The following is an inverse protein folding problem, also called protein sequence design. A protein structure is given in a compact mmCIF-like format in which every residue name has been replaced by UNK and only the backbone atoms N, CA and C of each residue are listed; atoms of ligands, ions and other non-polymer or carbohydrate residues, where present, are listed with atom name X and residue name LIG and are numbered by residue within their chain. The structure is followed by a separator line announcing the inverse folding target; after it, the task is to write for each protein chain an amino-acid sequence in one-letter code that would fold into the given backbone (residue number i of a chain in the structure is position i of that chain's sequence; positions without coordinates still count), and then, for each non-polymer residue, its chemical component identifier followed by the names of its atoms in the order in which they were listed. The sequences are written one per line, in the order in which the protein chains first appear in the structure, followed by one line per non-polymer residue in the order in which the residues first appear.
data_IF_096702757500
#
_entry.id   IF_096702757500
#
_cell.length_a   1.000
_cell.length_b   1.000
_cell.length_c   1.000
_cell.angle_alpha   90.00
_cell.angle_beta   90.00
_cell.angle_gamma   90.00
#
_symmetry.space_group_name_H-M   'P 1'
#
loop_
_entity.id
_entity.type
_entity.pdbx_description
1 polymer ?
#
# COMPACT_ATOMS: atom_id res chain seq x y z
N UNK A 1 -21.70 -1.71 12.95
CA UNK A 1 -20.25 -0.89 13.73
C UNK A 1 -20.70 0.47 13.97
N UNK A 2 -20.10 1.18 14.53
CA UNK A 2 -20.38 2.59 14.90
C UNK A 2 -20.01 3.72 14.11
N UNK A 3 -19.73 3.06 12.82
CA UNK A 3 -19.33 3.76 11.69
C UNK A 3 -17.85 4.83 12.00
N UNK A 4 -17.37 4.06 12.30
CA UNK A 4 -15.74 4.56 12.71
C UNK A 4 -14.87 4.20 11.08
N UNK A 5 -14.79 5.20 11.21
CA UNK A 5 -13.11 5.97 9.81
C UNK A 5 -11.85 5.92 10.76
N UNK A 6 -10.95 5.44 10.17
CA UNK A 6 -9.25 6.18 10.51
C UNK A 6 -8.37 6.40 9.45
N UNK A 7 -7.64 6.83 9.48
CA UNK A 7 -7.45 7.59 8.45
C UNK A 7 -5.87 7.53 8.72
N UNK A 8 -5.24 6.69 8.05
CA UNK A 8 -3.01 6.46 8.16
C UNK A 8 -2.63 6.97 7.11
N UNK A 9 -1.13 7.76 7.34
CA UNK A 9 -0.47 8.15 6.59
C UNK A 9 1.12 7.23 6.90
N UNK A 10 1.85 7.11 6.07
CA UNK A 10 3.35 6.23 6.47
C UNK A 10 3.42 5.40 7.74
N UNK A 11 1.73 4.10 7.77
CA UNK A 11 1.46 3.24 8.56
C UNK A 11 1.21 3.78 10.05
N UNK A 12 1.36 5.43 10.31
CA UNK A 12 0.59 6.24 11.37
C UNK A 12 -0.51 6.30 11.65
N UNK A 13 -1.50 6.06 12.54
CA UNK A 13 -2.99 7.01 12.70
C UNK A 13 -2.64 8.60 12.32
N UNK A 14 -3.34 9.63 11.74
CA UNK A 14 -3.65 10.52 11.62
C UNK A 14 -4.98 11.04 11.88
N UNK A 15 -6.01 10.59 11.74
CA UNK A 15 -7.59 10.71 12.41
C UNK A 15 -8.01 9.53 12.42
N UNK A 16 -9.31 9.77 13.11
CA UNK A 16 -10.14 9.13 13.76
C UNK A 16 -11.68 9.94 13.48
N UNK A 17 -12.60 9.37 13.16
CA UNK A 17 -13.79 9.64 13.25
C UNK A 17 -15.00 8.75 13.45
N UNK A 18 -16.05 8.95 14.01
CA UNK A 18 -17.25 8.06 14.26
C UNK A 18 -18.41 8.85 13.90
N UNK A 19 -19.19 7.89 13.78
CA UNK A 19 -20.57 8.29 13.28
C UNK A 19 -20.84 8.19 11.70
N UNK A 20 -19.87 8.16 11.13
CA UNK A 20 -20.17 8.03 9.82
C UNK A 20 -20.84 7.09 9.17
N UNK A 21 -21.88 7.13 8.45
CA UNK A 21 -23.08 5.96 8.14
C UNK A 21 -23.35 5.00 9.23
N UNK A 22 -23.24 5.38 10.00
CA UNK A 22 -23.67 4.02 11.38
C UNK A 22 -24.70 2.61 11.05
N UNK A 23 -24.12 1.47 11.08
CA UNK A 23 -25.06 0.47 10.19
C UNK A 23 -25.13 0.32 9.05
N UNK A 24 -24.48 1.11 8.19
CA UNK A 24 -24.63 0.45 6.90
C UNK A 24 -24.11 0.10 6.32
N UNK A 25 -24.81 -1.11 5.31
CA UNK A 25 -23.59 -1.94 4.49
C UNK A 25 -23.69 -1.40 2.79
N UNK A 26 -22.55 -2.09 2.21
CA UNK A 26 -22.64 -1.36 0.94
C UNK A 26 -23.00 -2.26 0.38
N UNK A 27 -24.20 -2.32 -0.32
CA UNK A 27 -25.06 -2.97 -1.55
C UNK A 27 -23.62 -4.04 -2.79
N UNK A 28 -24.15 -5.08 -3.23
CA UNK A 28 -23.12 -6.32 -4.10
C UNK A 28 -23.55 -5.42 -5.23
N UNK A 29 -22.96 -5.24 -6.45
CA UNK A 29 -23.03 -4.90 -7.88
C UNK A 29 -22.39 -3.47 -8.21
N UNK A 30 -21.62 -2.86 -7.49
CA UNK A 30 -20.99 -1.61 -7.55
C UNK A 30 -19.78 -2.10 -8.55
N UNK A 31 -19.25 -0.73 -9.15
CA UNK A 31 -17.91 -0.67 -10.10
C UNK A 31 -16.88 0.12 -9.40
N UNK A 32 -15.70 -0.30 -8.84
CA UNK A 32 -14.94 0.55 -8.75
C UNK A 32 -13.59 1.20 -9.52
N UNK A 33 -13.54 2.50 -9.92
CA UNK A 33 -12.81 3.15 -10.31
C UNK A 33 -11.63 4.02 -9.63
N UNK A 34 -10.65 3.57 -10.45
CA UNK A 34 -9.56 4.95 -9.80
C UNK A 34 -8.82 5.89 -10.95
N UNK A 35 -8.91 6.97 -10.26
CA UNK A 35 -8.62 8.38 -10.68
C UNK A 35 -9.51 9.08 -11.23
N UNK A 36 -10.61 8.54 -11.13
CA UNK A 36 -11.75 9.35 -11.66
C UNK A 36 -12.84 9.55 -10.68
N UNK A 37 -14.10 10.57 -10.46
CA UNK A 37 -15.04 10.64 -9.45
C UNK A 37 -16.41 9.97 -10.64
N UNK A 38 -17.08 8.91 -10.03
CA UNK A 38 -18.53 7.93 -10.62
C UNK A 38 -19.70 8.90 -10.13
N UNK A 39 -20.70 9.33 -11.05
CA UNK A 39 -21.65 10.30 -10.78
C UNK A 39 -22.91 8.91 -11.46
N UNK A 40 -22.11 7.94 -12.03
CA UNK A 40 -23.07 6.73 -12.34
C UNK A 40 -22.30 5.64 -12.17
N UNK A 41 -22.52 4.83 -12.26
CA UNK A 41 -22.04 3.52 -12.14
C UNK A 41 -21.01 3.17 -13.48
N UNK A 42 -19.77 3.54 -12.88
CA UNK A 42 -18.96 3.11 -14.23
C UNK A 42 -19.12 4.14 -15.45
N UNK A 43 -19.18 5.30 -14.88
CA UNK A 43 -19.39 6.60 -15.68
C UNK A 43 -20.00 7.90 -15.12
N UNK A 44 -20.43 9.55 -16.01
CA UNK A 44 -20.27 10.53 -15.35
C UNK A 44 -19.14 11.57 -14.89
N UNK A 45 -18.17 10.56 -15.71
CA UNK A 45 -16.82 11.47 -14.97
C UNK A 45 -16.28 12.95 -15.79
N UNK A 46 -16.11 13.82 -14.71
CA UNK A 46 -15.75 15.45 -15.15
C UNK A 46 -14.11 15.69 -15.02
N UNK A 47 -13.91 16.29 -15.58
CA UNK A 47 -12.26 16.21 -15.83
C UNK A 47 -11.87 17.46 -15.14
N UNK A 48 -12.34 17.85 -14.03
CA UNK A 48 -12.35 18.57 -13.00
C UNK A 48 -12.00 18.06 -11.60
N UNK A 49 -12.66 16.73 -11.58
CA UNK A 49 -12.62 15.90 -10.79
C UNK A 49 -11.71 14.02 -11.08
N UNK A 50 -10.27 15.03 -11.55
CA UNK A 50 -9.67 13.93 -11.93
C UNK A 50 -8.52 13.87 -10.61
N UNK A 51 -7.78 12.16 -10.45
CA UNK A 51 -6.69 12.01 -9.52
C UNK A 51 -5.86 12.91 -10.89
N UNK A 52 -4.28 13.06 -9.92
CA UNK A 52 -3.42 13.19 -10.90
C UNK A 52 -2.33 12.74 -10.35
N UNK A 53 -1.66 12.31 -10.47
CA UNK A 53 -0.51 11.02 -9.91
C UNK A 53 -0.16 9.87 -9.94
N UNK A 54 0.34 9.48 -9.36
CA UNK A 54 1.42 7.80 -9.57
C UNK A 54 0.08 7.00 -8.50
N UNK A 55 -0.59 5.79 -9.08
CA UNK A 55 -0.78 4.88 -7.59
C UNK A 55 -0.21 3.87 -7.64
N UNK A 56 0.14 2.89 -6.39
CA UNK A 56 0.91 1.70 -6.08
C UNK A 56 0.20 0.84 -5.43
N UNK A 57 0.52 -0.49 -5.38
CA UNK A 57 -0.15 -1.47 -4.71
C UNK A 57 -1.70 -1.04 -3.74
N UNK A 58 -2.59 -1.04 -4.71
CA UNK A 58 -3.97 -0.58 -4.14
C UNK A 58 -4.12 -2.07 -3.98
N UNK A 59 -4.97 -1.83 -2.16
CA UNK A 59 -5.32 -3.17 -1.90
C UNK A 59 -6.72 -2.62 -1.43
N UNK A 60 -7.52 -3.66 -1.07
CA UNK A 60 -9.01 -4.10 -0.36
C UNK A 60 -9.46 -4.89 0.17
N UNK A 61 -10.17 -4.70 1.64
CA UNK A 61 -10.03 -5.89 2.34
C UNK A 61 -11.92 -5.70 2.46
N UNK A 62 -12.24 -6.70 3.18
CA UNK A 62 -13.50 -6.66 3.71
C UNK A 62 -13.79 -6.80 5.19
N UNK A 63 -12.49 -6.84 5.65
CA UNK A 63 -12.36 -6.30 7.15
C UNK A 63 -11.85 -5.19 7.82
N UNK A 64 -12.28 -4.76 8.79
CA UNK A 64 -11.41 -3.48 9.68
C UNK A 64 -10.08 -3.90 9.49
N UNK A 65 -8.78 -3.33 9.16
CA UNK A 65 -7.71 -3.37 9.45
C UNK A 65 -7.10 -2.98 10.78
N UNK A 66 -6.00 -3.31 11.82
CA UNK A 66 -5.89 -2.80 12.97
C UNK A 66 -4.69 -1.88 12.85
N UNK A 67 -4.12 -1.12 13.45
CA UNK A 67 -3.44 -0.16 13.42
C UNK A 67 -1.66 -0.96 13.27
N UNK A 68 -1.85 -2.08 14.23
CA UNK A 68 -0.17 -2.88 13.80
C UNK A 68 -0.22 -3.50 12.52
N UNK A 69 -1.05 -3.77 12.20
CA UNK A 69 -1.17 -4.92 10.53
C UNK A 69 -0.90 -3.84 9.21
N UNK A 70 -1.44 -2.35 9.77
CA UNK A 70 -1.35 -1.09 8.87
C UNK A 70 0.29 -1.11 9.20
N UNK A 71 1.05 -0.48 10.42
CA UNK A 71 2.12 -0.86 10.32
C UNK A 71 3.25 -1.19 9.92
N UNK A 72 3.09 -2.32 9.76
CA UNK A 72 3.85 -3.56 9.40
C UNK A 72 4.07 -4.02 7.74
N UNK A 73 2.56 -3.38 7.14
CA UNK A 73 2.28 -3.33 5.62
C UNK A 73 2.34 -2.23 4.81
N UNK A 74 2.29 -1.10 5.21
CA UNK A 74 2.24 -0.20 4.33
C UNK A 74 3.00 0.31 3.49
N UNK A 75 4.27 -0.22 3.36
CA UNK A 75 5.36 -0.05 2.49
C UNK A 75 5.60 -1.60 2.16
N UNK A 76 4.53 -2.40 2.41
CA UNK A 76 5.41 -4.07 2.07
C UNK A 76 4.47 -5.12 1.19
N UNK A 77 4.99 -4.80 -0.57
CA UNK A 77 3.92 -6.10 -1.00
C UNK A 77 4.05 -7.31 -0.43
N UNK A 78 2.88 -7.75 -0.80
CA UNK A 78 1.79 -9.36 -0.33
C UNK A 78 2.60 -10.04 -1.40
N UNK A 79 3.42 -11.13 -0.74
CA UNK A 79 3.47 -12.56 -2.13
C UNK A 79 1.65 -12.97 -2.34
N UNK A 80 2.35 -13.01 -3.76
CA UNK A 80 0.96 -13.72 -4.38
C UNK A 80 0.57 -15.15 -3.89
N UNK A 81 1.75 -15.56 -3.51
CA UNK A 81 1.45 -17.17 -3.00
C UNK A 81 0.74 -17.26 -1.69
N UNK A 82 1.15 -16.19 -1.00
CA UNK A 82 0.53 -16.19 0.67
C UNK A 82 0.33 -14.60 0.82
N UNK A 83 -1.11 -14.61 0.69
CA UNK A 83 -2.12 -13.75 0.77
C UNK A 83 -2.69 -14.10 1.92
N UNK A 84 -2.72 -12.67 2.77
CA UNK A 84 -3.32 -12.47 4.20
C UNK A 84 -4.85 -12.56 3.33
N UNK A 85 -5.90 -13.46 4.63
CA UNK A 85 -7.55 -13.55 5.17
C UNK A 85 -8.09 -12.25 5.01
N UNK A 86 -9.46 -12.26 4.76
CA UNK A 86 -9.92 -10.47 4.34
C UNK A 86 -9.70 -9.97 3.06
N UNK A 87 -8.59 -9.99 2.53
CA UNK A 87 -8.18 -9.52 1.24
C UNK A 87 -8.82 -9.98 0.17
N UNK A 88 -9.58 -8.89 -0.65
CA UNK A 88 -10.57 -9.37 -1.70
C UNK A 88 -9.85 -8.73 -3.25
N UNK A 89 -8.99 -7.50 -2.91
CA UNK A 89 -8.15 -7.52 -4.13
C UNK A 89 -7.24 -6.55 -3.91
N UNK A 90 -6.02 -7.04 -4.76
CA UNK A 90 -4.78 -6.56 -4.33
C UNK A 90 -3.97 -6.10 -6.03
N UNK A 91 -3.97 -4.99 -6.52
CA UNK A 91 -3.30 -4.63 -7.59
C UNK A 91 -1.72 -4.01 -7.23
N UNK A 92 -0.97 -4.42 -7.66
CA UNK A 92 0.10 -4.39 -7.28
C UNK A 92 0.99 -3.46 -8.17
N UNK A 93 0.43 -3.28 -9.39
CA UNK A 93 0.64 -2.37 -10.17
C UNK A 93 2.50 -2.63 -10.89
N UNK A 94 2.21 -3.41 -11.11
CA UNK A 94 3.84 -4.26 -11.69
C UNK A 94 3.48 -4.24 -13.07
N UNK A 95 2.96 -3.70 -13.71
CA UNK A 95 2.42 -3.89 -15.28
C UNK A 95 0.91 -4.55 -15.61
N UNK A 96 0.94 -4.45 -17.20
CA UNK A 96 0.37 -5.34 -18.05
C UNK A 96 0.22 -6.82 -18.25
N UNK A 97 -0.97 -7.68 -18.00
CA UNK A 97 -0.98 -8.77 -18.29
C UNK A 97 -0.44 -9.02 -19.94
N UNK A 98 -0.12 -8.18 -20.28
CA UNK A 98 -0.53 -8.50 -22.25
C UNK A 98 -1.75 -8.05 -22.72
N UNK A 99 -2.92 -7.35 -21.95
CA UNK A 99 -4.36 -7.04 -22.17
C UNK A 99 -4.86 -5.51 -22.32
N UNK A 100 -3.50 -5.42 -21.86
CA UNK A 100 -3.88 -3.59 -20.70
C UNK A 100 -4.63 -4.02 -19.56
N UNK A 101 -4.59 -4.81 -18.70
CA UNK A 101 -5.03 -4.85 -17.22
C UNK A 101 -3.79 -5.47 -16.27
N UNK A 102 -4.42 -4.53 -15.20
CA UNK A 102 -3.20 -4.67 -14.45
C UNK A 102 -3.91 -5.69 -13.44
N UNK A 103 -2.86 -7.19 -13.02
CA UNK A 103 -3.71 -8.16 -12.74
C UNK A 103 -4.22 -7.68 -11.26
N UNK A 104 -5.23 -8.07 -10.29
CA UNK A 104 -5.78 -8.47 -9.13
C UNK A 104 -5.03 -9.96 -8.90
N UNK A 105 -3.83 -9.84 -7.62
CA UNK A 105 -3.18 -11.07 -7.43
C UNK A 105 -4.36 -12.05 -6.60
N UNK A 106 -5.31 -11.99 -6.30
CA UNK A 106 -6.52 -11.83 -5.39
C UNK A 106 -7.35 -13.17 -5.82
N UNK A 107 -8.00 -12.02 -6.75
CA UNK A 107 -9.30 -12.76 -6.84
C UNK A 107 -10.08 -12.87 -8.65
N UNK A 108 -9.11 -12.02 -9.18
CA UNK A 108 -8.69 -11.68 -10.95
C UNK A 108 -9.88 -10.77 -11.02
N UNK A 109 -10.26 -9.82 -10.07
CA UNK A 109 -10.98 -8.41 -10.47
C UNK A 109 -9.62 -7.55 -10.92
N UNK A 110 -9.42 -8.09 -12.49
CA UNK A 110 -8.12 -6.98 -13.02
C UNK A 110 -8.44 -5.50 -13.16
N UNK A 111 -7.58 -4.87 -13.40
CA UNK A 111 -7.98 -3.45 -13.56
C UNK A 111 -7.84 -3.44 -14.90
N UNK A 112 -8.89 -2.96 -15.56
CA UNK A 112 -8.78 -2.60 -16.98
C UNK A 112 -8.85 -0.66 -17.13
N UNK A 113 -7.77 -0.36 -18.06
CA UNK A 113 -7.43 1.00 -18.09
C UNK A 113 -8.46 1.54 -19.32
N UNK A 114 -9.56 2.14 -18.78
CA UNK A 114 -10.33 2.90 -19.63
C UNK A 114 -10.03 4.24 -19.21
N UNK A 115 -11.16 5.08 -20.06
CA UNK A 115 -11.06 6.57 -20.56
C UNK A 115 -9.94 7.32 -20.35
N UNK A 116 -7.95 6.65 -20.61
CA UNK A 116 -7.08 7.44 -20.92
C UNK A 116 -7.25 7.45 -22.51
N UNK A 117 -7.41 8.49 -22.56
CA UNK A 117 -6.74 8.90 -24.34
C UNK A 117 -5.06 8.87 -24.29
N UNK A 118 -4.38 7.62 -24.53
CA UNK A 118 -2.57 8.23 -25.06
C UNK A 118 -2.35 7.41 -23.67
N UNK A 119 -0.88 7.02 -23.82
CA UNK A 119 -0.25 5.49 -22.81
C UNK A 119 -0.25 6.46 -21.42
N UNK A 120 -1.65 6.94 -20.94
CA UNK A 120 -1.49 7.32 -19.18
C UNK A 120 -1.27 6.42 -18.43
N UNK A 121 -0.46 5.14 -18.53
CA UNK A 121 -0.58 4.38 -17.72
C UNK A 121 1.31 4.40 -17.70
N UNK A 122 2.03 5.00 -17.70
CA UNK A 122 3.68 4.97 -17.43
C UNK A 122 3.79 3.73 -16.25
N UNK A 123 3.95 2.64 -16.75
CA UNK A 123 4.61 1.64 -15.28
C UNK A 123 5.71 2.29 -14.96
N UNK A 124 5.41 2.69 -13.66
CA UNK A 124 6.71 2.78 -13.05
C UNK A 124 7.37 1.58 -12.15
N UNK A 125 8.79 1.31 -12.31
CA UNK A 125 9.21 0.28 -11.35
C UNK A 125 9.30 0.96 -10.18
N UNK A 126 8.70 0.73 -9.36
CA UNK A 126 9.06 1.51 -7.58
C UNK A 126 10.33 1.17 -7.89
N UNK A 127 11.62 2.60 -7.72
CA UNK A 127 12.92 2.58 -7.45
C UNK A 127 13.06 1.61 -6.14
N UNK A 128 13.56 0.37 -6.48
CA UNK A 128 14.28 -0.35 -5.55
C UNK A 128 15.86 -0.12 -5.03
N UNK A 129 15.96 1.47 -5.02
CA UNK A 129 17.18 1.82 -4.30
C UNK A 129 16.69 2.74 -3.15
N UNK A 130 17.05 1.93 -2.16
CA UNK A 130 17.44 1.82 -0.42
C UNK A 130 18.11 3.55 -0.65
N UNK A 131 17.34 4.92 -0.85
CA UNK A 131 18.02 6.30 -0.77
C UNK A 131 17.42 7.17 0.02
N UNK A 132 18.38 7.54 0.45
CA UNK A 132 17.94 9.35 1.85
C UNK A 132 18.80 10.05 1.27
N UNK A 133 18.04 10.97 1.75
CA UNK A 133 18.44 12.53 0.46
C UNK A 133 19.15 12.87 1.52
N UNK A 134 20.41 14.26 1.28
CA UNK A 134 21.20 14.50 1.81
C UNK A 134 20.84 15.56 2.95
N UNK A 135 21.35 15.79 4.34
CA UNK A 135 20.38 16.43 5.11
C UNK A 135 19.09 15.75 6.23
N UNK A 136 18.65 14.63 5.76
CA UNK A 136 17.38 14.01 6.48
C UNK A 136 17.52 14.13 7.86
N UNK A 137 16.22 14.05 8.55
CA UNK A 137 15.85 14.41 9.57
C UNK A 137 15.77 12.94 10.28
N UNK A 138 16.41 12.86 11.49
CA UNK A 138 15.71 12.05 12.22
C UNK A 138 14.96 11.33 12.42
N UNK A 139 14.36 10.12 12.13
CA UNK A 139 13.14 9.65 11.82
C UNK A 139 12.81 9.44 10.30
N UNK A 140 13.61 9.92 9.39
CA UNK A 140 13.35 9.56 7.94
C UNK A 140 13.44 8.30 7.79
N UNK A 141 12.26 7.22 6.94
CA UNK A 141 12.28 6.62 6.43
C UNK A 141 13.07 6.05 5.54
N UNK A 142 14.22 5.19 5.52
CA UNK A 142 15.35 4.98 4.27
C UNK A 142 14.56 3.74 3.42
N UNK A 143 13.67 2.42 4.15
CA UNK A 143 12.87 1.52 3.47
C UNK A 143 12.91 0.42 4.64
N UNK A 144 13.10 -0.61 3.97
CA UNK A 144 12.70 -1.97 4.22
C UNK A 144 13.17 -3.59 4.20
N UNK A 145 13.67 -3.84 5.22
CA UNK A 145 14.24 -5.21 5.08
C UNK A 145 13.20 -6.63 5.10
N UNK A 146 12.97 -6.95 3.99
CA UNK A 146 11.48 -8.31 4.34
C UNK A 146 12.76 -9.17 4.56
N UNK A 147 11.88 -10.68 5.14
CA UNK A 147 12.32 -11.69 5.11
C UNK A 147 10.93 -12.14 3.83
N UNK A 148 12.27 -13.29 3.50
CA UNK A 148 11.27 -14.01 2.46
C UNK A 148 11.21 -15.53 2.48
N UNK A 149 10.58 -16.21 3.29
CA UNK A 149 10.63 -17.66 3.21
C UNK A 149 9.29 -18.65 2.56
N UNK A 150 10.24 -19.33 1.88
CA UNK A 150 8.97 -20.34 0.70
C UNK A 150 8.66 -20.92 1.26
N UNK A 151 8.92 -21.51 2.61
CA UNK A 151 7.98 -22.66 3.50
C UNK A 151 6.67 -22.26 4.21
N UNK A 152 5.40 -22.87 3.94
CA UNK A 152 4.20 -22.39 4.70
C UNK A 152 4.15 -22.45 6.04
N UNK A 153 5.22 -22.42 6.99
CA UNK A 153 4.86 -22.80 8.46
C UNK A 153 4.85 -21.22 9.07
N UNK A 154 3.57 -21.55 10.17
CA UNK A 154 3.11 -20.04 10.34
C UNK A 154 3.36 -19.85 11.64
N UNK A 155 5.06 -20.23 11.91
CA UNK A 155 5.68 -19.85 13.44
C UNK A 155 6.85 -19.10 13.53
N UNK A 156 7.21 -18.67 12.38
CA UNK A 156 8.68 -18.12 12.36
C UNK A 156 8.55 -16.86 13.13
N UNK A 157 9.65 -16.36 13.61
CA UNK A 157 9.77 -14.96 14.23
C UNK A 157 11.44 -14.45 13.45
N UNK A 158 11.20 -13.39 12.29
CA UNK A 158 12.24 -13.05 12.36
C UNK A 158 12.82 -11.52 13.18
N UNK A 159 14.51 -11.51 13.50
CA UNK A 159 14.55 -10.37 13.89
C UNK A 159 15.91 -9.89 13.00
N UNK A 160 15.48 -8.55 12.90
CA UNK A 160 16.73 -7.80 12.44
C UNK A 160 17.70 -6.99 12.97
N UNK A 161 19.36 -6.69 12.31
CA UNK A 161 20.23 -5.92 12.89
C UNK A 161 21.11 -5.56 11.86
N UNK A 162 21.55 -4.73 11.70
CA UNK A 162 22.49 -3.83 11.08
C UNK A 162 24.13 -4.44 11.37
N UNK A 163 24.50 -4.95 10.95
CA UNK A 163 25.78 -5.30 10.81
C UNK A 163 27.18 -3.86 11.30
N UNK A 164 26.79 -2.52 10.85
CA UNK A 164 27.23 -1.60 10.57
C UNK A 164 26.04 -0.27 10.21
N UNK A 165 26.05 -0.04 11.41
CA UNK A 165 25.30 1.39 11.63
C UNK A 165 25.46 2.83 11.22
N UNK A 166 26.51 2.72 10.07
CA UNK A 166 27.59 3.72 9.85
C UNK A 166 27.80 4.63 11.21
N UNK A 167 28.41 4.27 12.17
CA UNK A 167 28.97 4.82 13.47
C UNK A 167 27.72 5.53 14.56
N UNK A 168 26.21 4.65 14.16
CA UNK A 168 24.53 5.53 14.38
C UNK A 168 23.94 6.20 14.18
N UNK A 169 24.49 6.64 12.31
CA UNK A 169 23.95 7.13 11.72
C UNK A 169 22.20 6.63 11.20
N UNK A 170 22.15 4.98 11.38
CA UNK A 170 21.17 4.73 10.99
C UNK A 170 20.82 3.41 11.62
N UNK A 171 19.24 3.32 12.37
CA UNK A 171 18.79 2.45 13.13
C UNK A 171 17.44 1.18 11.84
N UNK A 172 17.77 0.16 12.26
CA UNK A 172 16.51 -0.94 11.69
C UNK A 172 15.89 -1.09 13.16
N UNK A 173 14.12 -1.54 12.89
CA UNK A 173 13.40 -2.00 14.02
C UNK A 173 13.43 -3.20 13.87
N UNK A 174 14.12 -4.08 14.62
CA UNK A 174 14.12 -5.61 14.90
C UNK A 174 13.51 -6.32 14.39
N UNK A 175 12.06 -5.43 14.64
CA UNK A 175 10.67 -6.48 14.48
C UNK A 175 9.70 -6.21 12.71
N UNK A 176 10.39 -4.71 12.03
CA UNK A 176 9.54 -4.61 10.91
C UNK A 176 10.46 -4.37 9.67
N UNK A 177 11.88 -4.47 10.54
CA UNK A 177 12.86 -4.55 9.16
C UNK A 177 12.98 -3.24 9.11
N UNK A 178 12.30 -1.80 9.48
CA UNK A 178 12.15 -0.46 8.63
C UNK A 178 13.62 -0.09 9.37
N UNK A 179 14.58 0.50 8.02
CA UNK A 179 15.96 1.39 8.35
C UNK A 179 15.32 2.52 8.49
N UNK A 180 15.85 3.77 9.34
CA UNK A 180 15.78 4.64 9.50
C UNK A 180 16.67 5.44 9.81
N UNK A 181 16.95 7.01 9.36
CA UNK A 181 17.82 7.90 10.00
C UNK A 181 17.82 7.95 11.27
N UNK A 182 18.91 7.62 12.15
CA UNK A 182 18.89 7.62 13.38
C UNK A 182 19.52 8.80 14.24
N UNK A 183 20.51 9.80 13.29
CA UNK A 183 21.06 10.57 13.46
C UNK A 183 21.74 11.07 11.88
N UNK A 184 20.96 12.26 11.67
CA UNK A 184 21.46 13.03 10.49
C UNK A 184 22.38 14.46 10.75
N UNK A 185 23.17 14.17 11.65
CA UNK A 185 23.78 14.89 12.13
C UNK A 185 25.67 14.97 11.21
N UNK A 186 25.66 13.67 11.33
CA UNK A 186 26.66 12.58 11.32
C UNK A 186 27.35 13.09 9.73
#
# INVERSE_FOLDING_TARGET
TNGAVQIFVDGASVETVTGVATGHTIDIGGTIVLGQDQDSVGGGFASDQVFSGALYDVRIWNDTRTSTEIAENYQQKFDSGSLPAGLIVNWQMDGFNGSNEVVDVVSGNNLSVGHASGAGFVASTPVDDLHVIENATNGTSVGYVLPSDPDVDVTQNFTFSLLDDANGRFAINSSTGEITVADGTQ
#
